data_IF_098790797522
#
_entry.id   IF_098790797522
#
_cell.length_a   1.000
_cell.length_b   1.000
_cell.length_c   1.000
_cell.angle_alpha   90.00
_cell.angle_beta   90.00
_cell.angle_gamma   90.00
#
_symmetry.space_group_name_H-M   'P 1'
#
loop_
_entity.id
_entity.type
_entity.pdbx_description
1 polymer ?
#
# COMPACT_ATOMS: atom_id res chain seq x y z
N UNK A 1 -7.07 -31.38 -9.73
CA UNK A 1 -6.99 -30.53 -10.71
C UNK A 1 -5.74 -30.56 -11.34
N UNK A 2 -5.69 -30.93 -12.80
CA UNK A 2 -4.70 -30.86 -13.17
C UNK A 2 -4.17 -29.74 -13.93
N UNK A 3 -2.80 -28.72 -13.58
CA UNK A 3 -2.31 -27.86 -14.60
C UNK A 3 -2.26 -28.10 -15.45
N UNK A 4 -2.72 -28.22 -16.65
CA UNK A 4 -2.47 -27.65 -17.55
C UNK A 4 -1.10 -26.86 -18.43
N UNK A 5 -0.08 -27.26 -19.62
CA UNK A 5 1.15 -26.47 -19.62
C UNK A 5 0.55 -25.13 -20.18
N UNK A 6 -0.26 -24.51 -20.42
CA UNK A 6 -0.86 -23.30 -20.41
C UNK A 6 -1.01 -22.17 -19.12
N UNK A 7 -1.22 -23.09 -18.26
CA UNK A 7 -1.47 -22.53 -16.62
C UNK A 7 -0.23 -22.39 -16.36
N UNK A 8 0.49 -23.36 -16.20
CA UNK A 8 2.10 -22.78 -15.70
C UNK A 8 2.80 -21.98 -16.97
N UNK A 9 2.45 -21.69 -18.23
CA UNK A 9 2.87 -20.34 -18.76
C UNK A 9 2.58 -18.99 -17.80
N UNK A 10 1.12 -18.99 -17.61
CA UNK A 10 0.18 -17.77 -17.36
C UNK A 10 0.73 -17.68 -15.72
N UNK A 11 1.14 -18.57 -14.82
CA UNK A 11 2.14 -18.19 -13.89
C UNK A 11 3.43 -17.86 -13.81
N UNK A 12 3.84 -18.52 -14.74
CA UNK A 12 5.34 -18.07 -14.96
C UNK A 12 5.47 -16.47 -15.45
N UNK A 13 4.51 -16.48 -16.46
CA UNK A 13 4.53 -15.28 -17.13
C UNK A 13 4.00 -14.04 -16.30
N UNK A 14 2.83 -14.09 -14.98
CA UNK A 14 2.78 -13.41 -14.05
C UNK A 14 3.43 -12.88 -13.25
N UNK A 15 4.25 -13.95 -12.95
CA UNK A 15 5.83 -13.73 -11.85
C UNK A 15 6.95 -12.54 -12.62
N UNK A 16 7.10 -13.20 -14.08
CA UNK A 16 7.85 -12.42 -14.60
C UNK A 16 7.62 -10.83 -14.56
N UNK A 17 6.45 -10.47 -15.12
CA UNK A 17 6.00 -9.01 -14.68
C UNK A 17 5.74 -8.38 -13.90
N UNK A 18 5.53 -9.45 -12.26
CA UNK A 18 5.80 -8.91 -11.06
C UNK A 18 7.19 -8.56 -10.40
N UNK A 19 8.20 -9.60 -11.04
CA UNK A 19 9.71 -9.32 -10.40
C UNK A 19 10.29 -8.44 -11.66
N UNK A 20 10.10 -8.84 -12.99
CA UNK A 20 11.14 -7.91 -13.80
C UNK A 20 11.33 -6.52 -13.45
N UNK A 21 10.49 -5.49 -13.30
CA UNK A 21 10.82 -4.49 -13.01
C UNK A 21 11.22 -4.33 -11.95
N UNK A 22 10.83 -4.77 -10.60
CA UNK A 22 11.53 -4.79 -9.59
C UNK A 22 13.71 -4.62 -9.71
N UNK A 23 13.81 -5.69 -10.62
CA UNK A 23 14.95 -5.98 -11.12
C UNK A 23 15.97 -4.44 -11.85
N UNK A 24 14.65 -3.91 -12.89
CA UNK A 24 15.57 -2.59 -13.15
C UNK A 24 15.65 -1.69 -12.58
N UNK A 25 14.43 -1.47 -11.32
CA UNK A 25 14.62 0.14 -10.59
C UNK A 25 15.45 -0.63 -8.89
N UNK A 26 15.94 -1.83 -8.95
CA UNK A 26 17.05 -2.23 -7.83
C UNK A 26 18.00 -1.21 -7.76
N UNK A 27 18.84 -0.78 -9.12
CA UNK A 27 20.17 0.07 -8.61
C UNK A 27 19.45 1.42 -8.31
N UNK A 28 18.32 1.98 -9.11
CA UNK A 28 17.96 2.94 -8.81
C UNK A 28 17.60 3.31 -7.13
N UNK A 29 16.74 2.20 -6.71
CA UNK A 29 16.06 2.32 -5.74
C UNK A 29 17.16 2.22 -4.33
N UNK A 30 18.52 1.41 -4.94
CA UNK A 30 20.09 1.43 -3.81
C UNK A 30 20.65 2.88 -4.07
N UNK A 31 20.43 4.07 -4.77
CA UNK A 31 21.22 4.78 -4.37
C UNK A 31 21.34 5.86 -3.51
N UNK A 32 19.60 5.93 -2.74
CA UNK A 32 19.48 6.21 -1.28
C UNK A 32 18.29 6.22 -0.90
N UNK A 33 18.26 5.96 0.56
CA UNK A 33 16.51 6.07 1.17
C UNK A 33 15.62 6.73 0.96
N UNK A 34 15.65 8.02 0.32
CA UNK A 34 14.76 8.29 -0.62
C UNK A 34 14.54 8.45 -2.08
N UNK A 35 15.34 7.58 -2.90
CA UNK A 35 15.09 6.91 -4.19
C UNK A 35 14.28 5.43 -3.49
N UNK A 36 14.57 4.67 -2.25
CA UNK A 36 13.57 3.32 -1.98
C UNK A 36 12.86 3.83 -1.93
N UNK A 37 12.25 4.30 -0.74
CA UNK A 37 11.00 4.55 -0.17
C UNK A 37 10.04 5.97 -0.81
N UNK A 38 10.33 7.00 -1.15
CA UNK A 38 9.57 7.70 -1.90
C UNK A 38 9.92 8.23 -3.40
N UNK A 39 10.76 7.01 -3.88
CA UNK A 39 11.01 7.29 -4.79
C UNK A 39 11.44 8.79 -5.81
N UNK A 40 12.12 9.34 -4.88
CA UNK A 40 12.81 10.74 -4.72
C UNK A 40 11.61 11.92 -4.90
N UNK A 41 10.78 11.37 -5.22
CA UNK A 41 9.17 11.85 -4.66
C UNK A 41 9.18 12.54 -6.29
N UNK A 42 9.18 11.90 -7.15
CA UNK A 42 9.01 11.92 -8.77
C UNK A 42 8.10 11.46 -9.41
N UNK A 43 7.19 10.60 -8.88
CA UNK A 43 6.17 9.47 -9.19
C UNK A 43 4.89 10.38 -9.32
N UNK A 44 4.84 10.40 -10.71
CA UNK A 44 3.34 11.14 -11.47
C UNK A 44 2.41 10.75 -10.48
N UNK A 45 1.23 11.89 -10.28
CA UNK A 45 0.11 11.14 -9.62
C UNK A 45 -0.73 10.05 -9.98
N UNK A 46 -0.71 9.61 -11.45
CA UNK A 46 -1.50 8.53 -11.81
C UNK A 46 -1.13 7.09 -11.27
N UNK A 47 0.13 7.36 -11.38
CA UNK A 47 0.52 6.25 -10.89
C UNK A 47 0.82 5.74 -9.25
N UNK A 48 0.96 6.72 -8.53
CA UNK A 48 0.78 7.03 -6.94
C UNK A 48 -0.56 6.63 -7.11
N UNK A 49 -1.71 7.21 -7.56
CA UNK A 49 -3.11 6.66 -7.67
C UNK A 49 -3.41 5.12 -7.59
N UNK A 50 -2.72 4.49 -8.93
CA UNK A 50 -3.11 3.17 -9.63
C UNK A 50 -2.24 2.38 -8.11
N UNK A 51 -1.19 2.91 -7.47
CA UNK A 51 -0.35 1.86 -6.59
C UNK A 51 -1.22 1.78 -5.36
N UNK A 52 -1.72 3.07 -5.25
CA UNK A 52 -2.85 2.93 -3.54
C UNK A 52 -3.89 2.21 -3.80
N UNK A 53 -4.47 2.03 -5.60
CA UNK A 53 -5.73 0.98 -5.42
C UNK A 53 -5.50 -0.33 -5.18
N UNK A 54 -4.37 -0.72 -6.13
CA UNK A 54 -3.40 -1.62 -5.85
C UNK A 54 -2.90 -2.68 -4.88
N UNK A 55 -2.57 -1.83 -4.11
CA UNK A 55 -2.59 -1.98 -2.56
C UNK A 55 -3.83 -2.12 -1.52
N UNK A 56 -4.54 -1.84 -2.22
CA UNK A 56 -6.21 -1.83 -1.07
C UNK A 56 -6.72 -3.26 -1.88
N UNK A 57 -6.50 -3.66 -2.96
CA UNK A 57 -7.02 -5.10 -3.79
C UNK A 57 -6.02 -6.00 -3.25
N UNK A 58 -6.10 -6.50 -2.22
CA UNK A 58 -5.43 -7.94 -2.17
C UNK A 58 -6.04 -9.27 -2.58
N UNK A 59 -5.42 -10.52 -2.22
CA UNK A 59 -6.46 -11.41 -3.06
C UNK A 59 -7.57 -11.98 -2.15
N UNK A 60 -8.05 -11.39 -1.25
CA UNK A 60 -9.14 -11.50 0.17
C UNK A 60 -10.41 -10.77 -0.50
N UNK A 61 -9.95 -9.67 -1.43
CA UNK A 61 -10.88 -8.53 -1.51
C UNK A 61 -12.02 -8.85 -2.71
N UNK A 62 -11.57 -9.58 -3.63
CA UNK A 62 -12.75 -10.92 -4.75
C UNK A 62 -13.35 -11.47 -3.86
N UNK A 63 -12.80 -12.37 -3.04
CA UNK A 63 -13.31 -13.00 -1.80
C UNK A 63 -15.02 -12.71 -1.21
N UNK A 64 -14.10 -11.63 -0.70
CA UNK A 64 -15.31 -10.50 -0.20
C UNK A 64 -16.10 -9.85 -0.50
N UNK A 65 -15.80 -9.28 -1.92
CA UNK A 65 -17.04 -9.20 -3.15
C UNK A 65 -17.97 -9.90 -3.24
N UNK A 66 -17.27 -11.50 -3.52
CA UNK A 66 -18.43 -12.17 -4.20
C UNK A 66 -19.15 -12.60 -3.08
N UNK A 67 -18.61 -12.59 -1.74
CA UNK A 67 -19.58 -13.34 -0.77
C UNK A 67 -20.52 -12.20 -0.15
N UNK A 68 -20.47 -10.89 -0.74
CA UNK A 68 -21.37 -9.72 -0.32
C UNK A 68 -22.45 -9.91 -1.39
N UNK A 69 -22.14 -10.23 -2.94
CA UNK A 69 -23.19 -10.23 -4.54
C UNK A 69 -23.72 -11.52 -3.82
N UNK A 70 -23.09 -12.73 -3.71
CA UNK A 70 -23.89 -13.90 -3.28
C UNK A 70 -24.92 -13.90 -2.33
N UNK A 71 -25.09 -13.54 -1.26
CA UNK A 71 -25.73 -12.79 -0.36
C UNK A 71 -26.74 -11.63 -0.64
N UNK A 72 -26.57 -10.73 -0.86
CA UNK A 72 -27.13 -9.21 -0.92
C UNK A 72 -27.49 -9.31 -2.64
N UNK A 73 -26.92 -9.73 -3.21
CA UNK A 73 -27.08 -9.07 -4.61
C UNK A 73 -26.01 -7.89 -4.81
N UNK A 74 -25.94 -7.77 -6.07
CA UNK A 74 -24.99 -6.53 -6.96
C UNK A 74 -24.75 -5.31 -5.88
N UNK A 75 -26.31 -4.75 -5.23
CA UNK A 75 -26.24 -3.82 -4.58
C UNK A 75 -25.79 -4.12 -3.13
N UNK A 76 -25.65 -5.22 -2.67
CA UNK A 76 -24.54 -5.06 -1.59
C UNK A 76 -23.32 -4.40 -1.72
N UNK A 77 -22.62 -3.82 -3.11
CA UNK A 77 -21.75 -3.07 -3.26
C UNK A 77 -21.96 -1.70 -3.00
N UNK A 78 -22.83 -1.20 -2.32
CA UNK A 78 -23.08 0.12 -1.56
C UNK A 78 -22.21 0.28 -0.75
N UNK A 79 -22.20 -0.53 0.17
CA UNK A 79 -21.15 -0.57 1.50
C UNK A 79 -20.02 0.15 0.96
N UNK A 80 -18.99 0.16 0.38
CA UNK A 80 -17.91 0.42 -0.47
C UNK A 80 -18.18 2.26 0.16
N UNK A 81 -19.51 2.61 -0.29
CA UNK A 81 -19.60 4.13 -0.10
C UNK A 81 -19.46 4.33 0.95
N UNK A 82 -19.45 3.92 2.09
CA UNK A 82 -19.10 4.01 3.19
C UNK A 82 -17.63 4.58 3.67
N UNK A 83 -16.92 4.38 2.43
CA UNK A 83 -15.64 4.70 2.71
C UNK A 83 -15.13 6.23 1.78
N UNK A 84 -16.64 7.04 1.37
CA UNK A 84 -16.22 7.99 0.67
C UNK A 84 -15.92 9.20 1.93
N UNK A 85 -16.39 9.29 2.62
CA UNK A 85 -16.86 10.55 3.29
C UNK A 85 -15.08 10.70 4.01
N UNK A 86 -14.86 9.49 4.52
CA UNK A 86 -13.33 9.13 5.24
C UNK A 86 -12.64 9.06 4.12
N UNK A 87 -12.41 9.46 3.07
CA UNK A 87 -11.26 8.71 1.94
C UNK A 87 -11.32 10.75 1.67
N UNK A 88 -12.98 11.37 1.07
CA UNK A 88 -13.04 13.05 1.28
C UNK A 88 -12.20 13.61 2.44
N UNK A 89 -12.39 13.29 3.85
CA UNK A 89 -11.61 14.10 4.85
C UNK A 89 -10.32 13.96 4.81
N UNK A 90 -9.90 12.50 4.11
CA UNK A 90 -8.35 12.34 4.26
C UNK A 90 -7.75 13.27 3.11
N UNK A 91 -8.36 13.03 2.02
CA UNK A 91 -7.81 14.24 0.87
C UNK A 91 -7.92 15.65 1.70
N UNK A 92 -8.75 16.17 1.82
CA UNK A 92 -8.66 17.68 2.25
C UNK A 92 -8.33 18.27 3.62
N UNK A 93 -8.10 17.53 4.32
CA UNK A 93 -7.80 17.85 5.68
C UNK A 93 -6.53 17.26 6.08
N UNK A 94 -6.38 16.15 5.79
CA UNK A 94 -4.74 14.99 5.86
C UNK A 94 -3.47 15.55 4.96
N UNK A 95 -4.15 15.56 3.62
CA UNK A 95 -3.26 14.83 2.51
C UNK A 95 -1.90 16.46 2.32
N UNK A 96 -2.44 18.11 3.03
CA UNK A 96 -1.35 18.61 2.92
C UNK A 96 0.04 18.90 4.04
N UNK A 97 -1.17 18.59 4.80
CA UNK A 97 -0.25 17.73 6.14
C UNK A 97 0.66 16.85 6.42
N UNK A 98 0.61 16.14 5.66
CA UNK A 98 0.72 14.98 5.14
C UNK A 98 2.32 15.33 4.70
N UNK A 99 2.05 15.98 3.19
CA UNK A 99 2.94 16.66 2.51
C UNK A 99 3.89 17.58 3.66
N UNK A 100 3.45 18.28 4.55
CA UNK A 100 4.36 18.73 4.83
C UNK A 100 4.94 18.26 6.20
N UNK A 101 4.89 17.30 6.49
CA UNK A 101 5.45 16.85 7.62
C UNK A 101 6.95 16.12 7.34
N UNK A 102 7.05 15.96 5.46
CA UNK A 102 8.25 15.42 5.17
C UNK A 102 8.77 13.90 5.59
N UNK A 103 7.58 13.16 6.27
CA UNK A 103 8.09 12.03 6.50
C UNK A 103 8.61 11.02 5.98
N UNK A 104 9.17 10.00 6.14
CA UNK A 104 9.24 8.84 4.86
C UNK A 104 8.43 8.12 5.23
N UNK A 105 8.37 7.74 7.02
CA UNK A 105 7.87 6.15 7.15
C UNK A 105 6.58 7.15 8.31
N UNK A 106 5.41 6.11 8.46
CA UNK A 106 4.06 6.56 9.02
C UNK A 106 4.85 6.16 10.62
N UNK A 107 5.38 5.62 10.79
CA UNK A 107 6.49 5.35 12.30
C UNK A 107 7.07 6.79 12.51
N UNK A 108 7.81 7.36 12.04
CA UNK A 108 8.93 8.78 12.45
C UNK A 108 7.63 9.56 12.64
N UNK A 109 6.23 9.83 12.43
CA UNK A 109 5.31 10.86 12.91
C UNK A 109 5.48 10.44 14.10
N UNK A 110 5.67 9.42 14.91
CA UNK A 110 5.61 9.12 16.28
C UNK A 110 6.58 10.43 16.97
N UNK A 111 7.43 10.56 16.15
CA UNK A 111 8.61 11.31 16.90
C UNK A 111 8.35 12.88 16.73
N UNK A 112 7.86 13.38 15.33
CA UNK A 112 7.46 14.86 14.96
C UNK A 112 6.52 15.04 15.89
N UNK A 113 5.10 13.72 16.07
CA UNK A 113 3.82 14.37 16.79
C UNK A 113 3.99 14.48 18.57
N UNK A 114 4.86 13.35 19.54
CA UNK A 114 5.20 13.75 20.49
C UNK A 114 7.18 13.86 20.55
N UNK A 115 7.17 14.17 22.04
CA UNK A 115 8.28 14.32 21.99
C UNK A 115 8.96 13.18 23.18
N UNK A 116 9.95 13.44 23.28
CA UNK A 116 10.87 12.62 24.38
C UNK A 116 11.66 10.94 24.46
N UNK A 117 11.60 10.10 24.99
CA UNK A 117 11.82 8.46 25.17
C UNK A 117 10.86 8.19 24.67
N UNK A 118 9.89 8.29 25.52
CA UNK A 118 8.64 7.53 25.20
C UNK A 118 8.23 7.27 23.29
N UNK A 119 8.72 8.54 22.67
CA UNK A 119 8.48 8.27 21.27
C UNK A 119 9.00 7.85 20.78
N UNK A 120 10.09 6.95 20.73
CA UNK A 120 11.31 6.80 20.40
C UNK A 120 11.08 5.06 20.75
N UNK A 121 10.76 4.52 21.58
CA UNK A 121 10.08 3.55 22.46
C UNK A 121 9.13 3.17 21.51
N UNK A 122 7.66 3.89 21.24
CA UNK A 122 6.66 3.72 20.49
C UNK A 122 6.94 3.34 19.20
N UNK A 123 8.13 4.14 18.45
CA UNK A 123 8.73 3.79 17.37
C UNK A 123 9.64 2.53 17.04
N UNK A 124 10.30 2.26 17.72
CA UNK A 124 11.05 0.90 17.91
C UNK A 124 10.03 -0.21 18.22
N UNK A 125 9.25 -0.08 19.17
CA UNK A 125 8.76 -0.88 19.27
C UNK A 125 7.77 -1.19 17.78
N UNK A 126 7.03 -0.31 17.61
CA UNK A 126 6.32 -0.53 15.98
C UNK A 126 6.65 -0.97 15.11
N UNK A 127 8.57 -0.79 14.84
CA UNK A 127 9.20 -0.66 13.58
C UNK A 127 9.58 -2.52 13.98
N UNK A 128 9.39 -2.94 14.99
CA UNK A 128 10.14 -4.95 15.02
C UNK A 128 8.78 -5.34 14.66
N UNK A 129 7.64 -5.14 15.52
CA UNK A 129 6.29 -5.66 15.61
C UNK A 129 5.38 -5.37 14.15
N UNK A 130 5.11 -4.34 13.55
CA UNK A 130 5.01 -4.36 12.40
C UNK A 130 5.95 -4.93 11.27
N UNK A 131 7.13 -4.78 11.19
CA UNK A 131 8.05 -5.05 10.30
C UNK A 131 8.07 -6.50 10.45
N UNK A 132 8.46 -7.11 10.85
CA UNK A 132 8.80 -8.47 11.73
C UNK A 132 7.71 -9.83 11.88
N UNK A 133 7.25 -9.27 12.57
CA UNK A 133 5.18 -10.06 13.34
C UNK A 133 3.95 -10.02 12.99
N UNK A 134 3.94 -9.07 12.04
CA UNK A 134 2.69 -8.50 11.38
C UNK A 134 2.73 -8.92 9.72
#
# INVERSE_FOLDING_TARGET
MKLEALDWIIIVATLAVCFLPALFFGKRAGRSTSEFFVSGRAVPWWLAGLSMVATTFSADTPNLVTDIVRRNGVAGNWVWWAFVLTGLATVFFYARLWRRSEVMTDLEFYEVRYSGKAAGVVRGFRSVYLGLFF
#
